data_IF_540163015268
#
_entry.id   IF_540163015268
#
_cell.length_a   1.000
_cell.length_b   1.000
_cell.length_c   1.000
_cell.angle_alpha   90.00
_cell.angle_beta   90.00
_cell.angle_gamma   90.00
#
_symmetry.space_group_name_H-M   'P 1'
#
loop_
_entity.id
_entity.type
_entity.pdbx_description
1 polymer ?
#
# COMPACT_ATOMS: atom_id res chain seq x y z
N UNK A 1 1.14 -37.32 8.22
CA UNK A 1 2.44 -36.20 8.66
C UNK A 1 1.60 -34.61 8.40
N UNK A 2 1.54 -34.03 7.19
CA UNK A 2 1.02 -32.89 7.09
C UNK A 2 -0.32 -32.42 7.96
N UNK A 3 -1.36 -33.36 7.65
CA UNK A 3 -2.63 -33.15 8.67
C UNK A 3 -3.07 -33.41 10.31
N UNK A 4 -1.45 -33.79 10.81
CA UNK A 4 -1.08 -34.25 11.77
C UNK A 4 -0.07 -32.99 12.29
N UNK A 5 0.70 -31.64 11.84
CA UNK A 5 1.56 -30.69 11.62
C UNK A 5 2.99 -31.10 12.14
N UNK A 6 2.82 -32.34 11.33
CA UNK A 6 3.99 -32.81 11.71
C UNK A 6 5.06 -32.31 10.60
N UNK A 7 5.48 -31.29 10.28
CA UNK A 7 5.50 -30.52 9.42
C UNK A 7 6.83 -30.61 8.22
N UNK A 8 7.85 -30.65 9.47
CA UNK A 8 9.19 -30.82 8.93
C UNK A 8 9.74 -32.11 8.54
N UNK A 9 8.79 -33.37 8.78
CA UNK A 9 8.71 -34.58 8.43
C UNK A 9 8.26 -34.90 7.16
N UNK A 10 6.83 -33.76 6.78
CA UNK A 10 5.95 -33.76 6.02
C UNK A 10 6.62 -33.35 4.96
N UNK A 11 7.54 -32.43 4.93
CA UNK A 11 8.12 -31.77 4.03
C UNK A 11 9.34 -32.58 3.33
N UNK A 12 10.26 -33.30 4.17
CA UNK A 12 10.91 -34.61 3.41
C UNK A 12 10.44 -35.23 2.83
N UNK A 13 8.93 -35.91 3.13
CA UNK A 13 8.64 -36.97 2.07
C UNK A 13 7.35 -36.28 1.44
N UNK A 14 7.53 -35.01 1.43
CA UNK A 14 6.83 -34.30 0.27
C UNK A 14 7.84 -34.01 -0.97
N UNK A 15 8.63 -33.78 -1.06
CA UNK A 15 10.00 -33.56 -1.56
C UNK A 15 10.18 -35.04 -2.45
N UNK A 16 10.09 -36.28 -1.52
CA UNK A 16 10.86 -37.31 -2.11
C UNK A 16 9.39 -37.58 -3.12
N UNK A 17 7.92 -37.61 -2.52
CA UNK A 17 7.10 -38.12 -3.41
C UNK A 17 6.68 -37.17 -4.50
N UNK A 18 7.16 -36.03 -4.84
CA UNK A 18 7.16 -35.50 -5.83
C UNK A 18 8.21 -35.50 -7.21
N UNK A 19 9.37 -35.99 -6.44
CA UNK A 19 10.56 -36.51 -7.47
C UNK A 19 10.13 -37.74 -7.77
N UNK A 20 9.60 -39.07 -7.48
CA UNK A 20 9.14 -40.34 -7.48
C UNK A 20 7.91 -40.40 -8.46
N UNK A 21 6.89 -39.51 -7.91
CA UNK A 21 5.26 -39.42 -8.73
C UNK A 21 5.05 -38.28 -9.54
N UNK A 22 6.06 -37.28 -10.30
CA UNK A 22 5.38 -35.86 -10.98
C UNK A 22 4.62 -35.73 -11.66
N UNK A 23 3.56 -36.13 -12.21
CA UNK A 23 2.65 -36.87 -12.58
C UNK A 23 1.08 -37.08 -12.03
N UNK A 24 1.72 -37.36 -10.67
CA UNK A 24 0.37 -37.94 -9.78
C UNK A 24 -0.47 -36.90 -9.42
N UNK A 25 -1.36 -36.23 -9.54
CA UNK A 25 -2.11 -35.07 -9.71
C UNK A 25 -2.54 -35.07 -7.66
N UNK A 26 -3.10 -36.08 -7.14
CA UNK A 26 -2.95 -36.28 -5.89
C UNK A 26 -1.84 -35.95 -4.88
N UNK A 27 -1.08 -36.72 -5.17
CA UNK A 27 0.79 -36.50 -4.94
C UNK A 27 0.82 -34.80 -5.00
N UNK A 28 0.70 -34.59 -6.00
CA UNK A 28 0.86 -32.77 -6.16
C UNK A 28 0.54 -32.12 -5.36
N UNK A 29 -0.86 -31.77 -4.92
CA UNK A 29 -1.90 -31.44 -4.59
C UNK A 29 -1.17 -31.38 -3.18
N UNK A 30 -1.23 -33.14 -2.38
CA UNK A 30 -0.39 -33.13 -0.50
C UNK A 30 0.80 -32.20 -0.54
N UNK A 31 1.54 -32.22 -1.80
CA UNK A 31 3.28 -31.60 -1.77
C UNK A 31 2.90 -29.95 -1.70
N UNK A 32 1.75 -29.31 -2.26
CA UNK A 32 1.40 -28.30 -2.42
C UNK A 32 0.96 -27.65 -1.24
N UNK A 33 -0.29 -28.46 -0.68
CA UNK A 33 -0.96 -28.22 0.91
C UNK A 33 0.31 -28.28 1.97
N UNK A 34 1.16 -29.07 1.94
CA UNK A 34 2.36 -29.45 2.88
C UNK A 34 3.39 -27.70 2.45
N UNK A 35 3.88 -27.68 1.93
CA UNK A 35 4.72 -26.35 1.66
C UNK A 35 3.57 -24.90 1.65
N UNK A 36 2.12 -24.77 1.60
CA UNK A 36 1.32 -23.59 2.34
C UNK A 36 1.37 -23.81 3.79
N UNK A 37 1.42 -24.76 4.17
CA UNK A 37 0.50 -25.14 5.32
C UNK A 37 2.24 -25.39 6.41
N UNK A 38 2.91 -25.99 6.01
CA UNK A 38 4.35 -26.51 6.68
C UNK A 38 5.49 -24.96 7.00
N UNK A 39 5.23 -24.45 5.76
CA UNK A 39 6.81 -23.18 5.37
C UNK A 39 5.61 -22.33 5.34
N UNK A 40 5.10 -21.69 3.80
CA UNK A 40 4.52 -20.10 3.10
C UNK A 40 3.58 -19.91 4.13
N UNK A 41 2.76 -20.03 5.49
CA UNK A 41 2.23 -19.28 6.45
C UNK A 41 2.40 -19.27 7.36
N UNK A 42 3.51 -19.85 7.97
CA UNK A 42 4.84 -19.87 9.20
C UNK A 42 5.49 -18.71 8.68
N UNK A 43 6.00 -18.31 7.40
CA UNK A 43 6.53 -17.17 7.53
C UNK A 43 6.15 -16.18 7.76
N UNK A 44 6.79 -15.23 8.75
CA UNK A 44 5.99 -13.91 9.54
C UNK A 44 6.07 -12.82 8.48
N UNK A 45 5.80 -11.63 8.80
CA UNK A 45 5.74 -10.62 8.40
C UNK A 45 7.36 -10.11 8.09
N UNK A 46 7.76 -10.12 8.94
CA UNK A 46 9.60 -9.72 9.15
C UNK A 46 10.22 -10.68 8.32
N UNK A 47 9.81 -11.75 7.74
CA UNK A 47 11.02 -13.09 6.67
C UNK A 47 11.58 -11.90 5.35
N UNK A 48 12.34 -12.03 5.07
CA UNK A 48 12.76 -11.91 3.67
C UNK A 48 11.99 -11.94 2.81
N UNK A 49 11.48 -11.20 1.72
CA UNK A 49 10.23 -11.19 0.63
C UNK A 49 11.28 -12.17 -0.61
N UNK A 50 12.34 -12.47 -0.69
CA UNK A 50 13.15 -13.61 -1.69
C UNK A 50 12.45 -14.67 -0.89
N UNK A 51 12.46 -14.85 0.24
CA UNK A 51 12.20 -16.70 0.98
C UNK A 51 10.69 -16.78 0.35
N UNK A 52 9.72 -15.99 0.76
CA UNK A 52 9.11 -15.94 0.55
C UNK A 52 8.60 -16.08 -0.91
N UNK A 53 8.83 -15.57 -1.75
CA UNK A 53 9.13 -16.27 -3.15
C UNK A 53 9.45 -17.14 -4.01
N UNK A 54 10.52 -17.38 -3.33
CA UNK A 54 11.01 -19.22 -3.75
C UNK A 54 10.59 -19.68 -3.12
N UNK A 55 9.48 -20.17 -2.12
CA UNK A 55 8.77 -20.53 -1.62
C UNK A 55 7.42 -20.86 -2.38
N UNK A 56 7.05 -19.86 -2.48
CA UNK A 56 6.03 -19.69 -3.91
C UNK A 56 6.09 -19.70 -5.14
N UNK A 57 7.19 -19.79 -5.65
CA UNK A 57 7.80 -20.01 -6.88
C UNK A 57 7.84 -21.85 -6.83
N UNK A 58 7.96 -22.52 -5.73
CA UNK A 58 8.30 -23.88 -5.92
C UNK A 58 6.41 -24.26 -5.53
N UNK A 59 6.19 -23.79 -5.29
CA UNK A 59 4.36 -23.95 -4.85
C UNK A 59 3.93 -23.78 -6.21
N UNK A 60 4.19 -22.75 -6.72
CA UNK A 60 3.42 -22.23 -7.93
C UNK A 60 3.81 -23.33 -9.37
N UNK A 61 4.72 -23.89 -9.77
CA UNK A 61 5.69 -24.49 -10.53
C UNK A 61 5.04 -26.35 -10.32
N UNK A 62 4.11 -26.38 -9.15
CA UNK A 62 3.20 -27.69 -9.07
C UNK A 62 1.84 -27.36 -9.92
N UNK A 63 1.63 -26.28 -10.09
CA UNK A 63 0.33 -25.96 -10.78
C UNK A 63 -0.76 -26.02 -9.73
N UNK A 64 -0.70 -25.56 -9.11
CA UNK A 64 -1.74 -25.18 -7.84
C UNK A 64 -3.17 -25.03 -7.96
N UNK A 65 -4.32 -25.53 -7.74
CA UNK A 65 -5.22 -25.28 -8.16
C UNK A 65 -5.74 -23.77 -7.59
N UNK A 66 -7.43 -23.14 -7.56
CA UNK A 66 -7.38 -22.20 -7.49
C UNK A 66 -7.28 -21.49 -5.93
N UNK A 67 -7.59 -22.29 -5.27
CA UNK A 67 -7.37 -21.63 -3.76
C UNK A 67 -6.20 -22.21 -3.50
N UNK A 68 -5.62 -22.90 -3.46
CA UNK A 68 -3.42 -22.85 -3.47
C UNK A 68 -2.74 -21.55 -4.21
N UNK A 69 -3.35 -21.76 -5.11
CA UNK A 69 -2.69 -20.52 -5.71
C UNK A 69 -3.02 -18.85 -5.76
N UNK A 70 -4.23 -18.94 -5.16
CA UNK A 70 -4.81 -17.67 -4.30
C UNK A 70 -3.89 -17.48 -3.22
N UNK A 71 -3.84 -18.22 -2.31
CA UNK A 71 -2.92 -17.92 -0.76
C UNK A 71 -1.79 -17.59 -1.63
N UNK A 72 -1.20 -18.55 -2.12
CA UNK A 72 -0.32 -18.34 -2.43
C UNK A 72 0.47 -16.99 -3.12
N UNK A 73 -0.25 -16.75 -4.00
CA UNK A 73 0.19 -15.73 -4.80
C UNK A 73 -0.11 -13.41 -3.78
N UNK A 74 -1.44 -14.38 -2.78
CA UNK A 74 -1.84 -13.12 -2.01
C UNK A 74 -0.62 -12.72 -0.60
N UNK A 75 -0.51 -14.09 -0.44
CA UNK A 75 0.98 -13.62 0.50
C UNK A 75 2.42 -13.47 0.30
N UNK A 76 2.39 -13.42 -1.43
CA UNK A 76 3.79 -12.57 -1.88
C UNK A 76 3.42 -11.13 -2.52
N UNK A 77 1.98 -10.75 -2.38
CA UNK A 77 1.48 -9.46 -3.01
C UNK A 77 1.07 -8.63 -1.52
N UNK A 78 0.89 -9.09 -0.15
CA UNK A 78 0.86 -8.62 0.73
C UNK A 78 2.37 -8.17 1.58
N UNK A 79 3.34 -8.90 1.43
CA UNK A 79 4.67 -8.83 1.49
C UNK A 79 4.85 -8.02 0.60
N UNK A 80 5.15 -8.03 -0.13
CA UNK A 80 5.91 -7.23 -1.42
C UNK A 80 5.31 -5.59 -1.26
N UNK A 81 4.14 -5.74 -1.21
CA UNK A 81 3.43 -4.39 -1.14
C UNK A 81 3.58 -3.28 0.40
N UNK A 82 3.85 -4.35 1.57
CA UNK A 82 4.34 -3.89 2.80
C UNK A 82 5.69 -3.21 3.00
N UNK A 83 6.64 -3.97 1.98
CA UNK A 83 8.11 -3.57 1.80
C UNK A 83 8.67 -2.84 0.82
N UNK A 84 7.14 -1.72 -0.15
CA UNK A 84 7.40 -1.36 -0.97
C UNK A 84 8.24 -1.65 -2.43
N UNK A 85 8.28 -2.93 -2.76
CA UNK A 85 8.83 -4.08 -3.79
C UNK A 85 7.51 -3.60 -4.72
N UNK A 86 7.14 -2.86 -5.44
CA UNK A 86 6.18 -2.75 -6.78
C UNK A 86 6.33 -3.84 -7.81
N UNK A 87 7.67 -4.24 -8.08
CA UNK A 87 8.10 -4.75 -9.17
C UNK A 87 7.36 -6.13 -8.96
N UNK A 88 7.55 -7.08 -7.80
CA UNK A 88 7.00 -7.82 -7.39
C UNK A 88 5.74 -8.02 -7.34
N UNK A 89 4.67 -7.16 -7.12
CA UNK A 89 3.26 -7.16 -6.73
C UNK A 89 2.96 -7.06 -8.40
N UNK A 90 3.30 -6.36 -9.08
CA UNK A 90 2.99 -6.11 -10.49
C UNK A 90 3.54 -7.94 -11.41
N UNK A 91 4.38 -8.20 -11.01
CA UNK A 91 4.77 -9.90 -11.55
C UNK A 91 3.66 -10.81 -10.74
N UNK A 92 3.37 -10.71 -9.62
CA UNK A 92 2.93 -11.54 -8.78
C UNK A 92 1.35 -11.65 -9.14
N UNK A 93 0.75 -10.09 -9.28
CA UNK A 93 -0.77 -10.09 -9.03
C UNK A 93 -1.18 -10.88 -10.71
N UNK A 94 -0.71 -10.47 -11.67
CA UNK A 94 -1.16 -11.05 -12.74
C UNK A 94 -1.02 -13.03 -13.08
N UNK A 95 -0.87 -13.44 -11.82
CA UNK A 95 -0.24 -14.80 -12.22
C UNK A 95 -1.47 -15.77 -11.27
N UNK A 96 -2.52 -15.25 -11.09
CA UNK A 96 -3.66 -15.56 -11.20
C UNK A 96 -5.03 -14.65 -11.32
N UNK A 97 -5.79 -14.72 -12.51
CA UNK A 97 -7.32 -14.03 -12.95
C UNK A 97 -8.15 -13.78 -12.13
N UNK A 98 -8.20 -12.38 -12.20
CA UNK A 98 -9.27 -11.79 -11.08
C UNK A 98 -10.92 -12.42 -11.58
N UNK A 99 -10.96 -12.81 -12.40
CA UNK A 99 -12.49 -13.98 -12.45
C UNK A 99 -12.38 -14.95 -11.68
N UNK A 100 -11.26 -15.51 -10.97
CA UNK A 100 -11.59 -16.78 -10.80
C UNK A 100 -11.61 -16.05 -9.10
N UNK A 101 -11.36 -15.10 -8.79
CA UNK A 101 -11.35 -14.58 -7.56
C UNK A 101 -12.84 -14.51 -6.99
N UNK A 102 -12.80 -14.55 -5.34
CA UNK A 102 -14.57 -14.55 -4.58
C UNK A 102 -14.49 -12.87 -4.97
N UNK A 103 -15.91 -12.50 -5.62
CA UNK A 103 -16.72 -11.30 -4.97
C UNK A 103 -17.59 -11.04 -3.81
N UNK A 104 -17.69 -12.10 -2.58
CA UNK A 104 -18.06 -11.54 -1.32
C UNK A 104 -17.04 -11.02 -0.99
N UNK A 105 -17.46 -9.80 0.51
CA UNK A 105 -16.09 -9.76 1.40
C UNK A 105 -16.19 -10.71 2.27
N UNK A 106 -14.79 -10.10 2.22
CA UNK A 106 -14.20 -10.83 3.67
C UNK A 106 -14.59 -10.45 4.87
N UNK A 107 -14.84 -10.73 6.12
CA UNK A 107 -15.11 -10.03 7.18
C UNK A 107 -14.23 -10.51 8.15
N UNK A 108 -13.79 -9.56 9.11
CA UNK A 108 -12.96 -9.23 10.36
C UNK A 108 -13.66 -10.20 11.24
N UNK A 109 -13.03 -10.50 12.39
CA UNK A 109 -13.28 -10.80 13.94
C UNK A 109 -14.24 -10.35 14.45
N UNK A 110 -14.29 -9.08 14.42
CA UNK A 110 -16.03 -8.34 14.55
C UNK A 110 -17.07 -8.78 13.58
N UNK A 111 -16.78 -9.01 12.90
CA UNK A 111 -17.86 -9.40 11.42
C UNK A 111 -18.19 -7.97 10.86
N UNK A 112 -17.11 -7.30 10.67
CA UNK A 112 -17.14 -6.22 9.78
C UNK A 112 -16.68 -7.00 8.32
N UNK A 113 -17.71 -6.08 7.63
CA UNK A 113 -17.24 -6.64 5.90
C UNK A 113 -15.92 -5.39 5.10
N UNK A 114 -15.18 -6.10 4.85
CA UNK A 114 -13.93 -5.85 4.06
C UNK A 114 -13.69 -5.78 2.96
N UNK A 115 -12.73 -5.75 2.10
CA UNK A 115 -12.55 -6.25 0.54
C UNK A 115 -12.95 -7.58 0.03
N UNK A 116 -13.37 -8.28 -0.79
CA UNK A 116 -13.51 -9.19 -1.55
C UNK A 116 -11.73 -9.45 -2.02
N UNK A 117 -11.87 -10.81 -2.17
CA UNK A 117 -10.57 -11.33 -2.98
C UNK A 117 -9.93 -10.91 -3.99
N UNK A 118 -11.34 -10.42 -5.23
CA UNK A 118 -11.46 -9.94 -6.18
C UNK A 118 -11.18 -8.20 -6.52
N UNK A 119 -11.96 -7.50 -5.29
CA UNK A 119 -11.75 -5.97 -4.91
C UNK A 119 -10.15 -6.03 -4.68
N UNK A 120 -10.06 -6.99 -3.69
CA UNK A 120 -8.48 -6.99 -2.93
C UNK A 120 -7.36 -6.70 -4.28
N UNK A 121 -7.34 -8.07 -5.35
CA UNK A 121 -6.80 -8.03 -6.28
C UNK A 121 -6.38 -6.66 -7.16
N UNK A 122 -7.50 -6.08 -7.46
CA UNK A 122 -7.96 -4.85 -8.74
C UNK A 122 -6.92 -3.53 -7.38
N UNK A 123 -7.18 -3.72 -6.39
CA UNK A 123 -6.19 -2.56 -5.59
C UNK A 123 -5.11 -3.07 -5.81
N UNK A 124 -4.52 -4.11 -5.91
CA UNK A 124 -3.01 -4.27 -6.07
C UNK A 124 -2.55 -4.34 -7.13
N UNK A 125 -3.42 -4.36 -8.62
CA UNK A 125 -3.19 -4.46 -9.63
C UNK A 125 -3.02 -2.35 -9.50
N UNK A 126 -3.90 -2.32 -9.58
CA UNK A 126 -3.66 -0.26 -9.59
C UNK A 126 -2.79 0.00 -9.41
N UNK A 127 -3.00 -0.18 -7.79
CA UNK A 127 -1.36 0.83 -7.16
C UNK A 127 -0.26 -0.16 -7.79
N UNK A 128 -0.11 -1.38 -8.25
CA UNK A 128 1.40 -1.66 -8.99
C UNK A 128 1.20 -1.22 -10.22
N UNK A 129 0.31 -0.60 -11.01
CA UNK A 129 0.66 0.45 -12.48
C UNK A 129 0.85 1.31 -11.96
N UNK A 130 0.26 2.54 -11.24
CA UNK A 130 0.32 3.45 -10.53
C UNK A 130 2.04 3.66 -10.25
N UNK A 131 2.44 2.97 -9.71
CA UNK A 131 3.96 2.59 -9.53
C UNK A 131 4.90 2.05 -10.52
N UNK A 132 4.37 1.80 -11.29
CA UNK A 132 4.85 1.34 -12.64
C UNK A 132 5.04 2.70 -13.93
N UNK A 133 4.48 4.18 -13.51
CA UNK A 133 3.89 5.24 -14.08
C UNK A 133 2.97 4.69 -15.37
N UNK A 134 2.02 3.66 -15.44
CA UNK A 134 1.01 3.23 -16.15
C UNK A 134 -0.59 3.57 -15.97
N UNK A 135 -0.51 4.65 -15.41
CA UNK A 135 -1.40 5.55 -15.00
C UNK A 135 -2.71 5.72 -15.71
N UNK A 136 -2.48 5.94 -17.02
CA UNK A 136 -3.96 5.57 -18.06
C UNK A 136 -4.67 4.15 -17.87
N UNK A 137 -3.57 2.69 -17.84
CA UNK A 137 -4.72 2.16 -17.50
C UNK A 137 -5.05 1.77 -16.07
N UNK A 138 -4.30 2.25 -14.66
CA UNK A 138 -4.83 2.24 -13.73
C UNK A 138 -6.06 3.15 -13.65
N UNK A 139 -5.97 4.08 -13.95
CA UNK A 139 -7.73 5.04 -14.63
C UNK A 139 -8.75 3.72 -15.14
N UNK A 140 -8.15 3.58 -16.41
CA UNK A 140 -9.28 2.45 -16.98
C UNK A 140 -9.69 1.53 -16.37
N UNK A 141 -8.75 0.81 -15.66
CA UNK A 141 -9.32 -0.22 -14.70
C UNK A 141 -10.47 0.07 -13.52
N UNK A 142 -10.23 1.26 -13.01
CA UNK A 142 -10.59 1.94 -11.81
C UNK A 142 -12.57 2.32 -12.56
N UNK A 143 -12.33 2.92 -13.58
CA UNK A 143 -13.74 3.08 -14.54
C UNK A 143 -14.71 2.05 -14.65
N UNK A 144 -14.38 0.72 -15.08
CA UNK A 144 -14.61 -0.59 -15.23
C UNK A 144 -15.04 -1.06 -14.17
N UNK A 145 -14.56 -0.98 -13.10
CA UNK A 145 -14.49 -1.58 -11.90
C UNK A 145 -15.80 -0.83 -11.00
N UNK A 146 -15.69 0.03 -11.01
CA UNK A 146 -16.46 1.49 -9.74
C UNK A 146 -17.68 1.24 -9.38
N UNK A 147 -18.50 0.64 -10.30
CA UNK A 147 -19.65 0.17 -10.11
C UNK A 147 -20.13 -0.96 -9.31
N UNK A 148 -19.44 -1.99 -10.02
CA UNK A 148 -18.86 -3.73 -9.69
C UNK A 148 -18.47 -3.24 -7.43
N UNK A 149 -18.10 -2.14 -6.89
CA UNK A 149 -17.38 -2.81 -6.15
C UNK A 149 -18.02 -1.35 -5.20
N UNK A 150 -19.10 -0.92 -5.16
CA UNK A 150 -19.83 0.23 -4.21
C UNK A 150 -19.18 0.45 -2.98
N UNK A 151 -18.69 -0.76 -2.06
CA UNK A 151 -18.37 -0.43 -0.41
C UNK A 151 -16.82 -0.13 -0.80
N UNK A 152 -16.28 -0.07 -1.89
CA UNK A 152 -14.30 -0.23 -1.95
C UNK A 152 -14.32 1.35 -3.17
N UNK A 153 -15.54 1.84 -3.39
CA UNK A 153 -15.61 3.20 -4.20
C UNK A 153 -14.95 4.19 -3.64
N UNK A 154 -15.05 4.11 -2.61
CA UNK A 154 -13.78 5.30 -1.92
C UNK A 154 -12.42 5.13 -2.47
N UNK A 155 -12.34 4.12 -1.95
CA UNK A 155 -10.11 3.74 -2.73
C UNK A 155 -10.49 3.86 -3.66
N UNK A 156 -11.04 3.02 -4.61
CA UNK A 156 -10.67 3.19 -6.20
C UNK A 156 -10.44 4.61 -6.86
N UNK A 157 -11.76 5.51 -6.30
CA UNK A 157 -11.75 6.93 -6.79
C UNK A 157 -10.40 7.70 -6.33
N UNK A 158 -9.96 7.33 -4.87
CA UNK A 158 -9.36 8.24 -4.34
C UNK A 158 -7.11 7.42 -5.69
N UNK A 159 -7.63 6.36 -6.09
CA UNK A 159 -6.48 5.78 -6.70
C UNK A 159 -6.51 6.52 -8.05
N UNK A 160 -7.83 6.22 -8.28
CA UNK A 160 -8.12 7.45 -10.07
C UNK A 160 -7.28 8.53 -10.19
N UNK A 161 -7.78 9.19 -8.48
CA UNK A 161 -7.17 11.00 -8.35
C UNK A 161 -5.83 10.68 -8.34
N UNK A 162 -4.98 9.61 -7.79
CA UNK A 162 -3.84 10.16 -8.00
C UNK A 162 -2.99 9.47 -9.13
N UNK A 163 -3.61 8.72 -9.67
CA UNK A 163 -3.57 8.44 -10.94
C UNK A 163 -3.25 9.74 -12.27
N UNK A 164 -4.51 10.63 -11.92
CA UNK A 164 -4.57 11.84 -12.88
C UNK A 164 -3.36 12.48 -12.43
N UNK A 165 -3.43 12.84 -10.96
CA UNK A 165 -2.70 13.93 -10.48
C UNK A 165 -0.79 13.36 -11.23
N UNK A 166 -0.55 11.90 -11.52
CA UNK A 166 0.83 12.02 -11.62
C UNK A 166 1.30 11.96 -13.37
N UNK A 167 -0.45 11.77 -13.78
CA UNK A 167 -0.53 12.53 -15.52
C UNK A 167 -0.37 13.77 -15.74
N UNK A 168 -0.70 14.84 -14.47
CA UNK A 168 -0.18 15.98 -14.63
C UNK A 168 -1.94 16.66 -14.75
N UNK A 169 -2.92 15.68 -15.20
CA UNK A 169 -4.04 16.00 -15.34
C UNK A 169 -5.16 16.38 -13.55
N UNK A 170 -4.47 17.94 -13.58
CA UNK A 170 -4.65 18.35 -11.75
C UNK A 170 -6.20 18.48 -11.77
N UNK A 171 -6.43 19.27 -12.92
CA UNK A 171 -8.45 19.63 -12.72
C UNK A 171 -9.24 18.55 -12.15
N UNK A 172 -9.31 16.98 -13.19
CA UNK A 172 -9.49 15.91 -12.63
C UNK A 172 -9.23 15.40 -11.68
N UNK A 173 -7.85 15.61 -11.04
CA UNK A 173 -7.61 14.95 -9.97
C UNK A 173 -8.32 15.86 -8.31
N UNK A 174 -8.32 16.80 -8.54
CA UNK A 174 -8.33 17.85 -7.73
C UNK A 174 -10.66 18.05 -7.72
N UNK A 175 -11.05 17.76 -8.97
CA UNK A 175 -12.57 17.41 -9.33
C UNK A 175 -13.04 16.10 -7.96
N UNK A 176 -12.16 14.74 -8.29
CA UNK A 176 -12.05 13.68 -7.38
C UNK A 176 -11.96 13.92 -6.39
N UNK A 177 -10.75 14.51 -5.23
CA UNK A 177 -10.16 14.66 -4.24
C UNK A 177 -11.41 15.79 -3.45
N UNK A 178 -11.71 16.95 -4.13
CA UNK A 178 -12.97 17.66 -4.00
C UNK A 178 -14.36 16.69 -3.31
N UNK A 179 -14.77 16.11 -4.31
CA UNK A 179 -16.12 15.23 -4.31
C UNK A 179 -15.62 14.19 -3.05
N UNK A 180 -14.91 13.39 -2.74
CA UNK A 180 -14.49 12.39 -1.33
C UNK A 180 -14.17 13.13 -0.31
N UNK A 181 -13.70 14.26 -0.79
CA UNK A 181 -13.82 15.22 0.95
C UNK A 181 -14.89 16.05 1.23
N UNK A 182 -15.76 16.04 0.28
CA UNK A 182 -17.08 16.54 0.39
C UNK A 182 -17.87 16.33 1.97
N UNK A 183 -18.00 14.93 2.19
CA UNK A 183 -18.01 14.69 3.86
C UNK A 183 -17.79 15.47 5.31
N UNK A 184 -18.84 15.03 6.51
CA UNK A 184 -18.16 16.19 7.31
C UNK A 184 -17.01 15.91 8.25
N UNK A 185 -16.75 14.37 7.86
CA UNK A 185 -15.09 13.98 8.31
C UNK A 185 -14.07 13.45 7.34
N UNK A 186 -12.96 13.75 6.09
CA UNK A 186 -12.64 13.47 5.19
C UNK A 186 -11.35 12.68 6.31
N UNK A 187 -10.48 11.67 5.46
CA UNK A 187 -9.54 11.05 6.32
C UNK A 187 -8.25 12.32 6.30
N UNK A 188 -7.20 12.02 6.85
CA UNK A 188 -6.67 12.83 7.18
C UNK A 188 -5.23 12.98 5.95
N UNK A 189 -5.19 11.43 5.45
CA UNK A 189 -4.18 11.63 4.75
C UNK A 189 -4.70 11.38 2.91
N UNK A 190 -6.12 11.81 2.47
CA UNK A 190 -7.15 12.31 1.60
C UNK A 190 -6.79 13.63 1.30
N UNK A 191 -7.24 14.27 3.11
CA UNK A 191 -7.21 15.64 2.70
C UNK A 191 -5.40 16.39 2.30
N UNK A 192 -4.43 15.22 2.94
CA UNK A 192 -3.22 15.64 2.50
C UNK A 192 -2.74 15.40 0.96
N UNK A 193 -3.40 14.57 0.73
CA UNK A 193 -2.98 14.04 -0.78
C UNK A 193 -3.82 15.28 -1.35
N UNK A 194 -5.11 15.18 -1.44
CA UNK A 194 -5.79 16.62 -2.02
C UNK A 194 -5.07 18.07 -2.22
N UNK A 195 -4.75 18.31 -0.62
CA UNK A 195 -3.95 19.84 -0.55
C UNK A 195 -2.36 19.53 -1.63
N UNK A 196 -1.54 18.39 -1.76
CA UNK A 196 -0.80 18.48 -2.96
C UNK A 196 -1.06 18.70 -4.16
N UNK A 197 -2.31 18.24 -4.74
CA UNK A 197 -2.97 18.45 -5.82
C UNK A 197 -3.10 20.11 -6.13
N UNK A 198 -3.75 20.80 -5.13
CA UNK A 198 -4.14 22.06 -4.99
C UNK A 198 -2.82 22.88 -5.08
N UNK A 199 -1.77 22.78 -4.21
CA UNK A 199 -0.77 23.24 -4.26
C UNK A 199 -0.29 23.21 -5.41
N UNK A 200 -0.03 22.33 -6.45
CA UNK A 200 0.09 22.32 -7.74
C UNK A 200 -0.42 22.90 -8.58
N UNK A 201 -1.55 23.15 -8.30
CA UNK A 201 -2.50 24.00 -9.38
C UNK A 201 -1.97 25.59 -9.08
N UNK A 202 -1.38 25.78 -7.82
CA UNK A 202 -0.75 26.95 -7.51
C UNK A 202 -1.50 27.75 -6.19
N UNK A 203 -2.53 27.05 -5.88
CA UNK A 203 -3.50 27.60 -4.73
C UNK A 203 -3.05 27.17 -3.48
N UNK A 204 -1.91 27.83 -3.15
CA UNK A 204 -0.82 27.50 -2.05
C UNK A 204 -1.51 27.98 -0.77
N UNK A 205 -2.16 28.79 -0.39
CA UNK A 205 -3.02 29.19 1.05
C UNK A 205 -3.99 28.46 0.77
N UNK A 206 -4.68 27.76 -0.29
CA UNK A 206 -5.28 26.90 -0.04
C UNK A 206 -5.30 25.28 0.31
N UNK A 207 -4.12 24.72 -0.13
CA UNK A 207 -3.37 24.00 0.37
C UNK A 207 -3.00 23.79 1.76
N UNK A 208 -2.52 25.09 2.15
CA UNK A 208 -2.08 24.80 3.56
C UNK A 208 -3.32 24.83 4.29
N UNK A 209 -4.72 25.68 4.07
CA UNK A 209 -5.51 24.90 4.66
C UNK A 209 -5.96 23.58 5.06
N UNK A 210 -6.45 22.64 3.80
CA UNK A 210 -6.33 21.38 3.84
C UNK A 210 -5.09 20.85 4.65
N UNK A 211 -4.17 21.04 4.84
CA UNK A 211 -2.78 20.45 5.25
C UNK A 211 -3.26 20.36 6.68
N UNK A 212 -3.98 21.67 7.28
CA UNK A 212 -3.84 21.96 8.71
C UNK A 212 -5.33 21.02 9.16
N UNK A 213 -6.37 21.14 8.31
CA UNK A 213 -7.50 20.74 8.64
C UNK A 213 -6.96 19.23 8.82
N UNK A 214 -5.73 18.32 7.86
CA UNK A 214 -5.32 17.34 7.85
C UNK A 214 -4.85 16.96 8.94
N UNK A 215 -4.06 18.04 9.39
CA UNK A 215 -3.28 17.66 10.71
C UNK A 215 -4.08 17.68 12.03
N UNK A 216 -5.18 18.50 11.98
CA UNK A 216 -6.26 18.23 13.13
C UNK A 216 -6.85 17.19 13.51
N UNK A 217 -7.11 16.81 12.03
CA UNK A 217 -7.99 14.81 11.93
C UNK A 217 -7.19 13.66 12.33
N UNK A 218 -6.16 13.96 12.90
CA UNK A 218 -5.55 13.01 13.71
C UNK A 218 -5.13 12.84 14.87
N UNK A 219 -4.79 12.14 15.75
CA UNK A 219 -4.02 12.11 17.32
C UNK A 219 -2.30 11.19 16.43
N UNK A 220 -2.25 10.70 16.24
CA UNK A 220 -1.14 9.72 15.67
C UNK A 220 0.25 10.31 15.29
N UNK A 221 0.82 11.55 15.95
CA UNK A 221 1.73 12.09 15.21
C UNK A 221 2.83 11.19 14.57
N UNK A 222 3.20 10.15 14.44
CA UNK A 222 4.08 9.80 13.80
C UNK A 222 3.69 9.49 12.32
N UNK A 223 2.11 9.14 12.46
CA UNK A 223 2.09 8.80 11.14
C UNK A 223 1.52 9.54 10.26
N UNK A 224 1.39 11.38 10.55
CA UNK A 224 1.73 12.33 10.00
C UNK A 224 3.39 13.21 9.25
N UNK A 225 4.03 12.11 10.03
CA UNK A 225 5.66 12.71 9.54
C UNK A 225 5.44 13.38 8.17
N UNK A 226 5.21 12.94 7.53
CA UNK A 226 5.24 13.66 5.90
C UNK A 226 4.26 15.28 5.33
N UNK A 227 3.24 14.55 6.13
CA UNK A 227 2.28 15.61 6.23
C UNK A 227 3.01 16.78 6.94
N UNK A 228 3.48 16.99 8.40
CA UNK A 228 4.57 18.20 8.86
C UNK A 228 5.69 18.74 7.68
N UNK A 229 6.02 17.64 7.20
CA UNK A 229 7.72 18.31 6.34
C UNK A 229 6.90 18.89 5.15
N UNK A 230 5.35 18.56 4.63
CA UNK A 230 4.84 19.68 3.73
C UNK A 230 4.13 20.90 3.56
N UNK A 231 3.49 20.97 5.24
CA UNK A 231 3.44 21.88 6.02
C UNK A 231 4.38 23.10 5.78
N UNK A 232 5.34 22.12 7.02
CA UNK A 232 6.79 23.14 6.69
C UNK A 232 7.66 23.86 5.59
N UNK A 233 7.40 22.64 4.35
CA UNK A 233 8.15 23.71 3.04
C UNK A 233 7.10 24.52 2.75
N UNK A 234 5.66 24.12 2.81
CA UNK A 234 4.98 25.54 2.46
C UNK A 234 4.81 26.33 3.23
N UNK A 235 4.86 26.50 4.24
CA UNK A 235 4.93 27.68 5.34
C UNK A 235 6.21 28.70 4.77
N UNK A 236 7.34 27.83 4.62
CA UNK A 236 8.59 28.73 4.17
C UNK A 236 8.36 29.58 2.68
N UNK A 237 7.93 28.68 1.58
CA UNK A 237 7.67 29.23 0.72
C UNK A 237 6.97 30.69 0.56
N UNK A 238 6.06 30.56 1.49
CA UNK A 238 4.72 31.89 1.89
C UNK A 238 5.05 32.37 2.88
N UNK A 239 6.38 32.49 3.12
CA UNK A 239 7.34 33.68 4.00
C UNK A 239 7.05 33.39 5.62
N UNK A 240 6.02 32.46 5.58
CA UNK A 240 5.82 32.25 7.14
C UNK A 240 6.76 30.81 7.86
N UNK A 241 7.86 32.05 8.02
CA UNK A 241 9.28 30.76 8.90
C UNK A 241 9.14 30.36 10.15
N UNK A 242 8.13 30.90 11.08
CA UNK A 242 7.95 30.60 12.28
C UNK A 242 7.06 29.22 12.15
N UNK A 243 6.00 29.13 11.71
CA UNK A 243 5.48 28.26 11.63
C UNK A 243 5.94 27.07 10.18
N UNK A 244 6.56 27.58 9.63
CA UNK A 244 8.00 26.38 9.08
C UNK A 244 9.06 25.59 9.99
N UNK A 245 9.38 26.46 10.79
CA UNK A 245 10.23 26.17 11.74
C UNK A 245 9.88 25.08 12.64
N UNK A 246 8.59 25.31 13.47
CA UNK A 246 7.92 24.85 14.41
C UNK A 246 7.27 23.78 13.70
N UNK A 247 6.87 22.69 12.42
CA UNK A 247 6.28 22.01 11.57
C UNK A 247 7.68 20.81 11.80
N UNK A 248 8.36 21.19 10.94
CA UNK A 248 10.40 20.88 10.86
C UNK A 248 10.57 19.98 11.62
N UNK A 249 10.78 21.37 12.50
CA UNK A 249 11.56 20.89 14.30
C UNK A 249 10.63 19.50 15.06
N UNK A 250 9.19 19.16 14.74
CA UNK A 250 8.05 18.89 15.46
C UNK A 250 8.47 17.03 14.48
N UNK A 251 8.23 17.29 12.98
CA UNK A 251 9.01 16.24 12.18
C UNK A 251 10.42 15.55 12.82
N UNK A 252 11.14 16.14 13.24
CA UNK A 252 12.45 16.16 13.56
C UNK A 252 12.34 15.54 15.22
N UNK A 253 11.57 16.01 15.82
CA UNK A 253 11.15 15.09 17.53
C UNK A 253 10.77 13.98 16.72
N UNK A 254 9.62 13.79 16.37
CA UNK A 254 8.83 12.45 16.12
C UNK A 254 9.64 11.59 15.70
N UNK A 255 10.77 12.24 14.46
CA UNK A 255 11.49 11.09 13.73
C UNK A 255 12.44 10.19 15.20
N UNK A 256 13.34 11.21 16.26
CA UNK A 256 14.07 10.89 17.12
C UNK A 256 13.66 9.95 17.81
N UNK A 257 12.17 10.36 18.38
CA UNK A 257 11.38 9.33 19.15
C UNK A 257 11.65 7.83 19.02
N UNK A 258 11.18 8.13 17.78
CA UNK A 258 10.89 6.42 17.19
C UNK A 258 12.34 6.38 16.22
N UNK A 259 13.09 6.56 16.77
CA UNK A 259 14.41 6.33 16.42
C UNK A 259 15.12 5.69 14.68
N UNK A 260 13.84 7.04 13.93
CA UNK A 260 13.90 6.95 12.62
C UNK A 260 14.91 8.01 12.29
N UNK A 261 16.16 7.97 11.27
CA UNK A 261 16.92 9.17 10.27
C UNK A 261 15.86 10.06 10.08
N UNK A 262 16.75 11.08 10.48
CA UNK A 262 16.34 12.50 10.10
C UNK A 262 16.69 12.77 8.80
N UNK A 263 15.97 13.10 7.78
CA UNK A 263 16.28 13.45 6.55
C UNK A 263 17.58 14.88 6.37
N UNK A 264 18.68 14.79 5.87
CA UNK A 264 19.53 16.00 5.97
C UNK A 264 18.94 17.30 5.73
N UNK A 265 17.95 17.26 3.99
CA UNK A 265 17.05 18.41 3.78
C UNK A 265 16.25 19.20 5.03
N UNK A 266 15.75 18.15 5.59
CA UNK A 266 14.93 18.57 6.87
C UNK A 266 16.24 19.17 8.12
N UNK A 267 16.78 18.94 8.53
CA UNK A 267 18.37 19.31 9.01
C UNK A 267 18.74 20.45 8.87
N UNK A 268 18.89 20.77 7.36
CA UNK A 268 19.65 22.04 7.00
C UNK A 268 18.43 23.42 6.68
N UNK A 269 17.28 22.57 6.46
CA UNK A 269 16.27 24.01 6.28
C UNK A 269 15.67 24.66 7.69
N UNK A 270 15.60 23.91 9.08
CA UNK A 270 15.61 24.04 10.26
C UNK A 270 17.04 25.08 11.23
N UNK A 271 17.67 24.64 10.37
CA UNK A 271 18.99 25.76 10.80
C UNK A 271 19.24 27.12 10.27
N UNK A 272 18.97 26.94 8.95
CA UNK A 272 18.34 28.24 7.86
C UNK A 272 17.87 29.00 8.67
N UNK A 273 16.77 28.61 8.96
CA UNK A 273 15.62 29.09 10.01
C UNK A 273 16.12 29.46 10.86
N UNK A 274 16.50 29.22 11.67
CA UNK A 274 17.39 29.47 13.14
C UNK A 274 18.11 30.48 13.03
N UNK A 275 19.34 30.55 12.45
CA UNK A 275 20.03 31.56 11.67
C UNK A 275 19.15 32.96 11.30
N UNK A 276 17.76 32.59 10.84
CA UNK A 276 17.20 34.11 10.56
C UNK A 276 16.26 34.89 11.60
N UNK A 277 16.42 33.69 12.71
CA UNK A 277 15.44 34.19 14.10
C UNK A 277 16.81 35.01 15.01
N UNK A 278 18.37 34.41 15.00
CA UNK A 278 19.33 34.82 15.67
C UNK A 278 19.45 36.05 15.30
N UNK A 279 19.27 36.50 13.94
CA UNK A 279 19.95 38.50 13.53
C UNK A 279 18.96 39.25 13.55
N UNK A 280 17.72 38.24 14.25
CA UNK A 280 16.22 39.49 14.52
C UNK A 280 15.92 39.96 16.06
#
# INVERSE_FOLDING_TARGET
LRKLELFDEAIVLADELISKYPDFEWCRNEVIWTYIQGVLVKLSEEESLERVIETANRIMSLNPTDLAAKITVFKVLKLAKSSNHWEAVNEWVIKIAPNSLSTKPMTDDSGREGWSDQSLWYNYRINGLIEKEDTKEAISIVDEILERFPKQRKFFLRLKALANYLLGNLPESERIYQNLSSDYRPDWWMLHEYAKVVRDIGRREDALKLMYQAASGHSKLESMVSLFVDIGILCKELGKYEEARAHLVLCKYVRNEKGWTVPEPIINTVNDLNKLFAIT
#
